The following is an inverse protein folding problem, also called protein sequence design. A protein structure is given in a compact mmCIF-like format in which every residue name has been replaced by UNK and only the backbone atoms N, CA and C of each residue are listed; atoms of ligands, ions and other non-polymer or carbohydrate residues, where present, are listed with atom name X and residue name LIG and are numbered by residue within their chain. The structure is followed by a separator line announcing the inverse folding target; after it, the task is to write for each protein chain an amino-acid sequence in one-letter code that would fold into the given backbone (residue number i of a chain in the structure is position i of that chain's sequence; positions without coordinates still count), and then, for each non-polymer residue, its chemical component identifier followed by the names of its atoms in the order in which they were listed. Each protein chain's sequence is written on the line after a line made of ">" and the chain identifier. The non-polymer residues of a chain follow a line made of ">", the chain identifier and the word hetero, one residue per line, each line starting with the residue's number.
data_IF_026520081257
#
_entry.id   IF_026520081257
#
_cell.length_a   1.000
_cell.length_b   1.000
_cell.length_c   1.000
_cell.angle_alpha   90.00
_cell.angle_beta   90.00
_cell.angle_gamma   90.00
#
_symmetry.space_group_name_H-M   'P 1'
#
loop_
_entity.id
_entity.type
_entity.pdbx_description
1 polymer ?
#
# COMPACT_ATOMS: atom_id res chain seq x y z
N UNK A 1 14.65 -13.77 -3.39
CA UNK A 1 15.95 -14.12 -2.18
C UNK A 1 14.73 -13.47 -1.24
N UNK A 2 14.80 -14.63 0.04
CA UNK A 2 14.44 -14.45 1.62
C UNK A 2 15.36 -14.02 2.18
N UNK A 3 15.40 -12.39 2.62
CA UNK A 3 16.84 -12.37 3.67
C UNK A 3 16.60 -12.32 4.83
N UNK A 4 15.88 -13.13 5.72
CA UNK A 4 15.78 -13.40 6.81
C UNK A 4 15.34 -14.61 7.64
N UNK A 5 15.67 -16.14 6.40
CA UNK A 5 15.34 -17.27 6.70
C UNK A 5 13.99 -17.98 7.64
N UNK A 6 13.04 -16.52 7.67
CA UNK A 6 11.77 -16.87 8.24
C UNK A 6 11.01 -16.75 6.88
N UNK A 7 11.39 -16.95 5.91
CA UNK A 7 10.77 -16.79 4.52
C UNK A 7 9.16 -18.24 4.53
N UNK A 8 8.05 -17.20 4.52
CA UNK A 8 7.41 -17.42 4.53
C UNK A 8 6.96 -18.62 3.48
N UNK A 9 6.68 -20.25 3.82
CA UNK A 9 6.85 -20.98 2.43
C UNK A 9 5.67 -20.96 1.64
N UNK A 10 5.87 -20.39 0.55
CA UNK A 10 4.59 -20.23 -0.52
C UNK A 10 3.72 -22.04 -0.01
N UNK A 11 2.33 -21.46 0.33
CA UNK A 11 1.31 -20.78 -0.31
C UNK A 11 1.12 -19.52 0.52
N UNK A 12 1.57 -18.76 1.27
CA UNK A 12 1.37 -17.75 1.98
C UNK A 12 1.25 -16.41 1.08
N UNK A 13 0.90 -15.33 0.74
CA UNK A 13 0.36 -14.58 -0.11
C UNK A 13 1.06 -13.27 0.28
N UNK A 14 2.45 -12.92 -0.12
CA UNK A 14 2.98 -11.63 0.21
C UNK A 14 3.11 -11.13 -0.75
N UNK A 15 2.15 -10.20 -1.33
CA UNK A 15 1.66 -9.08 -1.98
C UNK A 15 3.02 -8.70 -3.06
N UNK A 16 4.16 -8.39 -2.07
CA UNK A 16 5.56 -8.12 -2.63
C UNK A 16 6.13 -9.31 -3.45
N UNK A 17 6.25 -10.09 -2.75
CA UNK A 17 6.80 -11.43 -3.82
C UNK A 17 6.36 -11.66 -4.65
N UNK A 18 4.40 -11.91 -4.57
CA UNK A 18 3.82 -11.99 -6.37
C UNK A 18 3.91 -10.35 -7.52
N UNK A 19 4.01 -9.10 -6.82
CA UNK A 19 4.43 -8.21 -7.94
C UNK A 19 5.65 -8.90 -8.35
N UNK A 20 6.70 -9.54 -7.65
CA UNK A 20 8.27 -9.52 -8.47
C UNK A 20 7.88 -10.72 -9.41
N UNK A 21 6.86 -11.46 -8.81
CA UNK A 21 6.70 -13.06 -9.60
C UNK A 21 5.74 -12.88 -10.98
N UNK A 22 4.80 -11.91 -10.16
CA UNK A 22 3.86 -11.27 -11.74
C UNK A 22 4.74 -10.63 -13.02
N UNK A 23 6.01 -10.22 -12.88
CA UNK A 23 6.54 -8.80 -13.69
C UNK A 23 7.26 -9.87 -14.87
N UNK A 24 8.17 -11.29 -14.86
CA UNK A 24 7.64 -12.42 -15.59
C UNK A 24 6.83 -12.48 -16.80
N UNK A 25 5.32 -12.70 -16.20
CA UNK A 25 4.25 -12.74 -16.83
C UNK A 25 3.46 -11.45 -17.42
N UNK A 26 4.06 -9.80 -16.98
CA UNK A 26 3.36 -8.29 -18.08
C UNK A 26 3.26 -9.15 -19.02
N UNK A 27 3.74 -9.32 -19.58
CA UNK A 27 2.79 -9.46 -21.26
C UNK A 27 2.51 -10.69 -21.82
N UNK A 28 2.30 -11.67 -20.92
CA UNK A 28 1.03 -12.68 -21.17
C UNK A 28 0.16 -12.88 -20.46
N UNK A 29 -0.09 -12.37 -18.57
CA UNK A 29 -1.13 -12.67 -17.98
C UNK A 29 -1.08 -11.06 -16.95
N UNK A 30 -1.54 -9.85 -17.97
CA UNK A 30 -1.08 -8.60 -16.56
C UNK A 30 -2.17 -8.82 -15.55
N UNK A 31 -3.16 -9.17 -15.61
CA UNK A 31 -4.27 -9.48 -14.62
C UNK A 31 -3.54 -10.08 -13.17
N UNK A 32 -2.57 -10.77 -13.27
CA UNK A 32 -2.30 -11.51 -12.61
C UNK A 32 -1.04 -10.44 -11.46
N UNK A 33 -0.60 -8.99 -12.09
CA UNK A 33 0.27 -8.01 -11.33
C UNK A 33 -1.10 -7.07 -10.80
N UNK A 34 -2.33 -7.41 -11.36
CA UNK A 34 -3.26 -6.00 -11.11
C UNK A 34 -3.89 -6.26 -9.53
N UNK A 35 -3.83 -7.47 -9.53
CA UNK A 35 -4.67 -8.08 -7.78
C UNK A 35 -3.85 -7.07 -6.73
N UNK A 36 -2.58 -7.57 -6.77
CA UNK A 36 -1.53 -7.68 -5.29
C UNK A 36 -1.15 -5.91 -5.20
N UNK A 37 -0.88 -5.58 -6.59
CA UNK A 37 -1.08 -4.29 -6.92
C UNK A 37 -2.49 -3.63 -6.70
N UNK A 38 -3.71 -3.85 -6.69
CA UNK A 38 -4.60 -3.25 -6.49
C UNK A 38 -4.56 -3.17 -5.17
N UNK A 39 -4.53 -4.22 -3.80
CA UNK A 39 -4.54 -4.75 -2.67
C UNK A 39 -3.30 -3.37 -2.21
N UNK A 40 -2.24 -3.32 -2.24
CA UNK A 40 -1.48 -2.34 -2.05
C UNK A 40 -1.48 -0.69 -2.00
N UNK A 41 -2.48 -0.63 -2.96
CA UNK A 41 -2.89 0.77 -3.41
C UNK A 41 -4.00 1.18 -2.39
N UNK A 42 -4.57 0.31 -2.70
CA UNK A 42 -5.77 0.27 -1.14
C UNK A 42 -5.33 0.91 0.00
N UNK A 43 -4.38 -0.19 0.52
CA UNK A 43 -3.85 0.19 1.71
C UNK A 43 -3.17 1.13 1.81
N UNK A 44 -2.11 2.00 0.77
CA UNK A 44 -1.79 3.14 1.18
C UNK A 44 -2.95 3.83 0.92
N UNK A 45 -3.76 4.04 0.22
CA UNK A 45 -4.89 5.19 -0.11
C UNK A 45 -5.52 5.27 1.39
N UNK A 46 -5.66 4.19 1.80
CA UNK A 46 -6.65 3.97 3.34
C UNK A 46 -5.55 4.71 4.80
N UNK A 47 -4.42 4.28 4.51
CA UNK A 47 -3.39 5.49 5.42
C UNK A 47 -3.48 6.00 5.03
N UNK A 48 -2.91 6.87 4.00
CA UNK A 48 -3.25 8.17 3.66
C UNK A 48 -3.99 9.49 4.23
N UNK A 49 -5.35 8.50 4.08
CA UNK A 49 -6.85 9.51 4.37
C UNK A 49 -6.89 9.39 5.64
N UNK A 50 -6.04 8.27 6.21
CA UNK A 50 -6.68 8.15 7.86
C UNK A 50 -5.48 9.17 8.38
N UNK A 51 -4.36 9.11 7.91
CA UNK A 51 -2.85 10.32 8.07
C UNK A 51 -3.31 11.61 7.93
N UNK A 52 -3.84 11.83 6.78
CA UNK A 52 -4.49 13.22 6.58
C UNK A 52 -5.46 13.40 7.70
N UNK A 53 -6.80 12.84 7.95
CA UNK A 53 -7.82 13.03 8.83
C UNK A 53 -7.11 13.36 10.19
N UNK A 54 -6.79 12.08 10.37
CA UNK A 54 -5.69 12.27 12.03
C UNK A 54 -4.88 13.81 12.05
N UNK A 55 -4.28 13.92 10.74
CA UNK A 55 -3.73 15.55 11.12
C UNK A 55 -4.52 16.50 11.25
N UNK A 56 -5.36 16.47 10.26
CA UNK A 56 -6.52 17.85 10.00
C UNK A 56 -7.16 18.31 11.61
N UNK A 57 -7.71 16.90 12.52
CA UNK A 57 -7.77 17.25 13.72
C UNK A 57 -6.53 17.25 14.90
N UNK A 58 -5.87 17.39 14.38
CA UNK A 58 -4.36 17.59 15.33
C UNK A 58 -3.89 19.02 15.23
N UNK A 59 -3.74 19.64 13.69
CA UNK A 59 -3.77 21.06 13.46
C UNK A 59 -4.64 22.22 13.76
N UNK A 60 -5.14 22.35 14.71
CA UNK A 60 -6.02 23.43 14.87
C UNK A 60 -5.59 24.90 14.38
N UNK A 61 -4.97 24.65 13.03
CA UNK A 61 -4.35 26.62 13.05
C UNK A 61 -5.40 27.16 11.69
N UNK A 62 -6.20 26.25 11.54
CA UNK A 62 -7.22 27.10 10.41
C UNK A 62 -8.34 27.75 11.55
N UNK A 63 -8.14 27.74 12.94
CA UNK A 63 -9.25 29.19 13.50
C UNK A 63 -8.76 30.24 14.44
N UNK A 64 -7.40 29.91 13.99
CA UNK A 64 -6.98 31.65 14.48
C UNK A 64 -6.82 32.71 13.44
N UNK A 65 -7.11 32.32 11.80
CA UNK A 65 -6.77 33.37 10.69
C UNK A 65 -8.11 34.59 10.89
N UNK A 66 -9.26 33.61 10.89
CA UNK A 66 -10.80 34.50 10.66
C UNK A 66 -11.00 35.57 12.19
N UNK A 67 -10.07 35.82 12.92
CA UNK A 67 -10.37 36.59 14.19
C UNK A 67 -10.15 37.92 13.88
N UNK A 68 -9.46 38.51 12.37
CA UNK A 68 -9.08 39.98 12.35
C UNK A 68 -9.73 39.91 11.17
#
# INVERSE_FOLDING_TARGET
>A
MSFLGLGVTAPTAEWGVMINDARQYIWTQPLQMFWPGLALFISVMAFNLVGDALRDHLDPHLVTEHAH
#
